data_IF_367932756064
#
_entry.id   IF_367932756064
#
_cell.length_a   1.000
_cell.length_b   1.000
_cell.length_c   1.000
_cell.angle_alpha   90.00
_cell.angle_beta   90.00
_cell.angle_gamma   90.00
#
_symmetry.space_group_name_H-M   'P 1'
#
loop_
_entity.id
_entity.type
_entity.pdbx_description
1 polymer ?
#
# COMPACT_ATOMS: atom_id res chain seq x y z
N UNK A 1 33.68 52.61 -4.95
CA UNK A 1 33.13 51.06 -6.34
C UNK A 1 32.73 50.31 -5.42
N UNK A 2 31.28 50.09 -5.70
CA UNK A 2 30.65 49.08 -4.66
C UNK A 2 30.75 47.93 -5.39
N UNK A 3 31.01 46.39 -4.90
CA UNK A 3 30.89 45.08 -5.54
C UNK A 3 29.76 44.62 -5.03
N UNK A 4 28.62 44.58 -5.64
CA UNK A 4 27.28 43.22 -5.19
C UNK A 4 28.12 42.25 -4.96
N UNK A 5 28.11 41.34 -4.02
CA UNK A 5 27.92 40.18 -4.00
C UNK A 5 26.19 39.51 -3.81
N UNK A 6 26.49 38.70 -4.87
CA UNK A 6 25.13 37.80 -5.68
C UNK A 6 24.85 37.12 -4.60
N UNK A 7 23.51 36.67 -3.64
CA UNK A 7 23.39 35.59 -3.06
C UNK A 7 23.60 34.25 -3.34
N UNK A 8 24.23 33.70 -2.84
CA UNK A 8 24.57 31.98 -3.19
C UNK A 8 23.23 31.59 -3.47
N UNK A 9 23.41 30.41 -3.99
CA UNK A 9 22.53 29.25 -4.45
C UNK A 9 21.75 28.38 -2.93
N UNK A 10 20.95 29.01 -2.41
CA UNK A 10 20.77 27.97 -1.46
C UNK A 10 18.97 27.72 -1.95
N UNK A 11 18.80 27.07 -3.02
CA UNK A 11 17.70 26.60 -3.02
C UNK A 11 17.72 25.38 -3.94
N UNK A 12 18.80 24.42 -3.97
CA UNK A 12 18.48 22.96 -4.44
C UNK A 12 16.88 22.45 -3.68
N UNK A 13 15.95 23.05 -4.90
CA UNK A 13 14.57 22.58 -4.48
C UNK A 13 14.91 20.41 -3.91
N UNK A 14 14.37 20.70 -2.76
CA UNK A 14 13.71 19.15 -2.28
C UNK A 14 12.36 18.94 -3.33
N UNK A 15 12.72 18.48 -4.70
CA UNK A 15 12.06 17.72 -5.07
C UNK A 15 10.44 17.40 -4.19
N UNK A 16 9.88 18.40 -4.21
CA UNK A 16 8.67 18.62 -3.59
C UNK A 16 8.09 17.03 -3.55
N UNK A 17 8.10 16.45 -2.23
CA UNK A 17 7.69 15.13 -1.73
C UNK A 17 6.23 15.97 -1.79
N UNK A 18 5.13 14.53 -2.29
CA UNK A 18 4.07 14.95 -2.64
C UNK A 18 2.89 14.53 -1.61
N UNK A 19 2.81 15.69 -0.66
CA UNK A 19 1.98 15.26 0.85
C UNK A 19 0.80 15.10 0.70
N UNK A 20 -0.32 14.81 -0.45
CA UNK A 20 -1.49 13.82 -0.53
C UNK A 20 -0.80 12.97 -0.86
N UNK A 21 -0.09 11.88 -1.20
CA UNK A 21 0.44 10.72 -1.25
C UNK A 21 0.87 9.82 -0.14
N UNK A 22 1.18 11.07 0.96
CA UNK A 22 1.82 11.20 2.76
C UNK A 22 0.44 10.87 2.70
N UNK A 23 -0.46 11.57 2.96
CA UNK A 23 -1.91 11.91 3.52
C UNK A 23 -2.37 10.41 3.22
N UNK A 24 -2.93 10.11 1.82
CA UNK A 24 -3.54 8.63 1.55
C UNK A 24 -2.92 7.50 2.35
N UNK A 25 -1.57 7.20 2.27
CA UNK A 25 -0.73 6.55 3.19
C UNK A 25 -1.05 6.34 4.48
N UNK A 26 -1.41 7.82 5.19
CA UNK A 26 -1.39 7.42 6.75
C UNK A 26 -2.92 6.95 7.32
N UNK A 27 -4.16 7.70 5.84
CA UNK A 27 -5.36 7.17 6.00
C UNK A 27 -4.87 5.28 6.06
N UNK A 28 -4.10 5.10 4.80
CA UNK A 28 -4.01 2.98 4.81
C UNK A 28 -3.58 2.82 6.53
N UNK A 29 -2.50 3.77 7.02
CA UNK A 29 -1.85 3.27 8.27
C UNK A 29 -3.13 3.31 9.90
N UNK A 30 -3.98 4.13 9.28
CA UNK A 30 -5.68 3.99 10.54
C UNK A 30 -6.12 3.34 10.58
N UNK A 31 -6.79 2.79 9.05
CA UNK A 31 -7.58 1.79 9.13
C UNK A 31 -6.56 0.35 8.93
N UNK A 32 -5.77 0.41 9.00
CA UNK A 32 -4.75 -1.09 9.03
C UNK A 32 -4.85 -1.58 10.46
N UNK A 33 -4.56 -0.14 11.24
CA UNK A 33 -4.25 -0.09 12.78
C UNK A 33 -5.72 -0.69 13.31
N UNK A 34 -7.13 -0.16 12.76
CA UNK A 34 -8.34 -0.98 12.86
C UNK A 34 -8.48 -1.93 12.50
N UNK A 35 -7.77 -2.36 11.15
CA UNK A 35 -7.92 -4.02 11.25
C UNK A 35 -7.71 -4.81 12.01
N UNK A 36 -6.50 -4.66 12.41
CA UNK A 36 -5.39 -5.48 13.41
C UNK A 36 -5.90 -5.52 14.62
N UNK A 37 -6.42 -4.76 15.15
CA UNK A 37 -6.77 -4.08 16.57
C UNK A 37 -8.45 -5.27 16.66
N UNK A 38 -9.19 -4.63 16.23
CA UNK A 38 -10.38 -5.33 15.87
C UNK A 38 -10.78 -6.85 15.51
N UNK A 39 -9.69 -7.28 14.86
CA UNK A 39 -9.43 -8.68 13.98
C UNK A 39 -8.99 -9.88 15.70
N UNK A 40 -8.13 -9.00 16.33
CA UNK A 40 -7.26 -9.74 17.21
C UNK A 40 -7.52 -9.87 18.46
N UNK A 41 -8.14 -8.45 18.92
CA UNK A 41 -8.45 -8.06 20.45
C UNK A 41 -10.08 -8.44 20.76
N UNK A 42 -11.04 -8.52 19.81
CA UNK A 42 -12.55 -8.17 20.15
C UNK A 42 -12.59 -9.67 20.32
N UNK A 43 -13.24 -10.13 21.32
CA UNK A 43 -13.90 -11.00 21.56
C UNK A 43 -15.24 -11.45 20.93
N UNK A 44 -15.01 -13.16 21.37
CA UNK A 44 -16.00 -13.66 20.15
C UNK A 44 -17.17 -13.40 19.88
N UNK A 45 -18.24 -13.31 21.15
CA UNK A 45 -19.15 -12.78 21.39
C UNK A 45 -19.64 -11.56 20.53
N UNK A 46 -18.68 -10.47 20.40
CA UNK A 46 -18.61 -9.29 19.76
C UNK A 46 -18.54 -9.16 18.20
N UNK A 47 -18.29 -10.29 17.86
CA UNK A 47 -17.73 -10.11 16.36
C UNK A 47 -19.12 -10.18 15.39
N UNK A 48 -20.46 -10.33 15.74
CA UNK A 48 -21.35 -10.74 14.94
C UNK A 48 -22.33 -9.02 14.88
N UNK A 49 -21.65 -7.94 15.94
CA UNK A 49 -21.94 -6.44 15.98
C UNK A 49 -21.53 -5.53 15.06
N UNK A 50 -23.13 -4.97 15.01
CA UNK A 50 -22.63 -3.68 13.56
C UNK A 50 -21.38 -3.21 13.87
N UNK A 51 -21.08 -2.66 14.72
CA UNK A 51 -19.49 -1.85 15.50
C UNK A 51 -18.19 -2.63 14.65
N UNK A 52 -18.56 -3.72 14.86
CA UNK A 52 -17.18 -4.85 14.45
C UNK A 52 -17.49 -5.21 12.74
N UNK A 53 -18.65 -5.23 12.41
CA UNK A 53 -19.24 -5.43 10.98
C UNK A 53 -18.49 -4.14 10.01
N UNK A 54 -18.66 -2.79 10.97
CA UNK A 54 -19.02 -1.25 10.22
C UNK A 54 -16.83 -1.51 10.08
N UNK A 55 -15.79 -1.69 11.42
CA UNK A 55 -14.28 -2.03 11.63
C UNK A 55 -13.93 -3.10 10.20
N UNK A 56 -14.53 -3.96 10.58
CA UNK A 56 -14.27 -5.38 9.25
C UNK A 56 -14.31 -4.66 7.54
N UNK A 57 -15.51 -3.70 7.36
CA UNK A 57 -16.32 -3.10 6.00
C UNK A 57 -14.57 -1.91 5.40
N UNK A 58 -14.09 -1.44 6.63
CA UNK A 58 -12.74 -0.22 6.25
C UNK A 58 -11.91 -1.60 6.23
N UNK A 59 -12.18 -2.53 7.22
CA UNK A 59 -10.94 -3.17 7.02
C UNK A 59 -10.29 -3.66 5.34
N UNK A 60 -11.27 -3.84 4.49
CA UNK A 60 -10.91 -4.57 3.38
C UNK A 60 -10.13 -3.25 2.57
N UNK A 61 -9.58 -2.02 2.93
CA UNK A 61 -9.15 -1.22 2.32
C UNK A 61 -7.82 -0.58 2.31
N UNK A 62 -7.00 -0.85 3.57
CA UNK A 62 -5.60 -0.74 3.68
C UNK A 62 -4.72 -1.61 2.93
N UNK A 63 -4.64 -2.70 2.63
CA UNK A 63 -3.57 -3.11 1.38
C UNK A 63 -3.72 -3.12 0.01
N UNK A 64 -4.87 -2.97 -0.23
CA UNK A 64 -5.08 -2.39 -1.49
C UNK A 64 -4.70 -1.18 -1.52
N UNK A 65 -4.84 0.15 -1.01
CA UNK A 65 -4.28 1.44 -1.05
C UNK A 65 -2.91 0.74 -1.09
N UNK A 66 -2.51 0.76 0.09
CA UNK A 66 -0.94 0.59 -0.15
C UNK A 66 -0.38 -0.21 -1.01
N UNK A 67 -0.71 -0.55 -2.08
CA UNK A 67 -0.69 -1.63 -3.08
C UNK A 67 -0.84 -0.60 -4.35
N UNK A 68 -1.79 -0.04 -4.02
CA UNK A 68 -1.78 0.69 -5.29
C UNK A 68 -1.25 2.44 -4.95
N UNK A 69 -0.85 2.65 -3.85
CA UNK A 69 0.71 3.56 -3.81
C UNK A 69 1.76 3.67 -4.38
N UNK A 70 1.79 2.09 -3.84
CA UNK A 70 3.41 1.66 -4.22
C UNK A 70 3.75 1.52 -5.42
N UNK A 71 2.02 1.19 -6.41
CA UNK A 71 2.60 0.99 -7.87
C UNK A 71 2.51 2.53 -8.47
N UNK A 72 1.97 3.36 -7.60
CA UNK A 72 1.47 4.50 -8.10
C UNK A 72 3.17 5.47 -8.04
N UNK A 73 3.74 5.42 -6.84
CA UNK A 73 4.74 5.72 -6.93
C UNK A 73 5.94 5.83 -7.41
N UNK A 74 5.70 4.20 -7.61
CA UNK A 74 7.00 3.57 -8.67
C UNK A 74 7.13 4.12 -10.09
N UNK A 75 5.78 4.43 -10.78
CA UNK A 75 5.80 4.80 -11.92
C UNK A 75 6.22 6.65 -12.13
N UNK A 76 5.61 7.18 -10.79
CA UNK A 76 6.10 8.85 -10.73
C UNK A 76 7.75 8.87 -10.70
N UNK A 77 8.58 7.64 -9.94
CA UNK A 77 9.47 7.84 -9.59
C UNK A 77 10.80 7.12 -11.33
N UNK A 78 9.92 6.14 -11.87
CA UNK A 78 10.46 5.61 -13.02
C UNK A 78 10.25 6.44 -14.10
N UNK A 79 9.26 7.93 -14.26
CA UNK A 79 9.24 9.18 -14.83
C UNK A 79 9.88 9.94 -14.91
N UNK A 80 10.13 10.02 -13.23
CA UNK A 80 11.40 11.05 -12.72
C UNK A 80 12.54 10.67 -13.35
N UNK A 81 12.61 9.57 -13.39
CA UNK A 81 14.41 9.10 -13.48
C UNK A 81 14.53 9.04 -15.18
N UNK A 82 13.60 8.94 -15.88
CA UNK A 82 13.58 9.40 -17.35
C UNK A 82 13.36 10.53 -17.75
N UNK A 83 13.06 11.43 -16.97
CA UNK A 83 13.03 12.53 -17.12
C UNK A 83 14.49 13.04 -17.40
N UNK A 84 15.80 12.60 -15.87
CA UNK A 84 16.76 12.51 -15.70
C UNK A 84 18.10 11.87 -16.94
N UNK A 85 17.38 11.53 -17.57
CA UNK A 85 17.86 10.75 -18.94
C UNK A 85 18.28 9.32 -18.61
N UNK A 86 17.46 8.51 -17.60
CA UNK A 86 18.03 7.40 -17.44
C UNK A 86 17.07 6.12 -18.33
N UNK A 87 17.61 5.40 -18.94
CA UNK A 87 17.08 4.40 -19.89
C UNK A 87 16.08 3.52 -19.23
N UNK A 88 15.34 2.40 -20.39
CA UNK A 88 14.41 2.00 -19.54
C UNK A 88 15.02 0.20 -18.98
N UNK A 89 16.02 -0.06 -19.26
CA UNK A 89 17.22 -0.93 -18.55
C UNK A 89 17.27 -1.00 -17.20
N UNK A 90 17.80 0.43 -16.83
CA UNK A 90 18.27 0.92 -15.61
C UNK A 90 16.84 1.39 -14.35
N UNK A 91 15.74 1.86 -15.32
CA UNK A 91 14.39 1.79 -14.80
C UNK A 91 14.22 0.51 -14.13
N UNK A 92 14.15 -0.40 -15.26
CA UNK A 92 13.45 -1.71 -14.66
C UNK A 92 14.70 -2.17 -13.68
N UNK A 93 15.91 -1.98 -13.93
CA UNK A 93 16.90 -2.87 -12.75
C UNK A 93 16.85 -2.53 -11.45
N UNK A 94 16.33 -0.66 -11.33
CA UNK A 94 16.18 0.60 -10.04
C UNK A 94 15.16 -0.21 -9.34
N UNK A 95 13.80 -0.27 -9.82
CA UNK A 95 12.49 -0.97 -9.86
C UNK A 95 12.92 -2.77 -9.02
N UNK A 96 13.21 -3.33 -10.24
CA UNK A 96 14.00 -4.90 -9.40
C UNK A 96 14.40 -4.81 -7.84
N UNK A 97 15.59 -4.23 -8.29
CA UNK A 97 16.49 -3.48 -7.04
C UNK A 97 15.64 -3.49 -5.55
N UNK A 98 14.29 -2.54 -6.30
CA UNK A 98 13.52 -1.86 -4.96
C UNK A 98 12.80 -2.98 -4.34
N UNK A 99 11.68 -3.86 -5.55
CA UNK A 99 11.34 -5.45 -4.83
C UNK A 99 12.37 -5.92 -3.95
N UNK A 100 13.31 -6.79 -4.88
CA UNK A 100 13.74 -7.29 -3.64
C UNK A 100 14.01 -6.31 -2.37
N UNK A 101 14.60 -5.70 -2.46
CA UNK A 101 14.50 -4.79 -1.24
C UNK A 101 13.30 -4.92 -0.02
N UNK A 102 12.25 -4.32 -0.68
CA UNK A 102 11.66 -5.11 -0.01
C UNK A 102 10.55 -6.41 0.44
N UNK A 103 11.12 -7.18 -0.42
CA UNK A 103 11.55 -8.68 0.11
C UNK A 103 11.99 -9.34 0.93
N UNK A 104 13.28 -8.09 1.11
CA UNK A 104 14.38 -8.88 2.28
C UNK A 104 13.50 -7.98 3.47
N UNK A 105 13.01 -6.89 3.79
CA UNK A 105 12.42 -6.36 4.81
C UNK A 105 10.80 -7.21 5.18
N UNK A 106 10.29 -8.04 3.97
CA UNK A 106 9.34 -8.66 4.64
C UNK A 106 9.93 -10.01 5.00
N UNK A 107 11.40 -10.87 5.11
CA UNK A 107 11.62 -11.54 6.09
C UNK A 107 12.12 -11.58 6.85
N UNK A 108 12.91 -9.60 7.34
CA UNK A 108 13.39 -9.26 8.71
C UNK A 108 12.38 -9.01 9.33
N UNK A 109 11.10 -8.95 9.11
CA UNK A 109 10.21 -8.21 9.53
C UNK A 109 9.39 -10.20 10.41
N UNK A 110 9.74 -11.03 9.53
CA UNK A 110 9.08 -12.20 9.83
C UNK A 110 10.19 -12.84 10.76
N UNK A 111 11.32 -12.86 10.62
CA UNK A 111 12.25 -13.12 12.04
C UNK A 111 11.77 -12.43 12.99
N UNK A 112 11.67 -11.37 13.01
CA UNK A 112 11.43 -10.22 14.00
C UNK A 112 9.90 -11.05 14.64
N UNK A 113 9.00 -11.04 14.19
CA UNK A 113 7.56 -11.18 14.83
C UNK A 113 7.88 -13.11 15.51
N UNK A 114 8.52 -13.41 14.71
CA UNK A 114 8.78 -14.96 15.07
C UNK A 114 9.58 -14.98 16.25
N UNK A 115 10.70 -13.87 16.84
CA UNK A 115 11.41 -13.82 17.98
C UNK A 115 10.33 -12.93 19.07
N UNK A 116 9.64 -12.38 18.19
CA UNK A 116 8.79 -11.93 19.61
C UNK A 116 7.54 -12.98 19.68
N UNK A 117 7.30 -13.94 19.53
CA UNK A 117 6.72 -14.94 19.76
C UNK A 117 4.94 -14.18 18.88
N UNK A 118 4.79 -13.34 18.35
CA UNK A 118 3.84 -12.91 17.48
C UNK A 118 3.18 -14.22 16.38
N UNK A 119 4.46 -15.35 15.79
CA UNK A 119 3.74 -16.36 15.51
C UNK A 119 4.10 -17.60 16.03
N UNK A 120 3.58 -18.71 15.81
CA UNK A 120 3.86 -20.16 16.48
C UNK A 120 4.28 -21.35 15.74
N UNK A 121 4.92 -20.93 15.10
CA UNK A 121 5.25 -22.18 13.75
C UNK A 121 6.61 -21.02 13.40
N UNK A 122 7.62 -22.19 12.89
CA UNK A 122 9.17 -21.68 11.83
C UNK A 122 8.08 -21.31 10.81
N UNK A 123 7.70 -22.69 10.12
CA UNK A 123 6.88 -22.09 9.36
C UNK A 123 6.34 -21.27 8.69
N UNK A 124 5.67 -20.18 9.85
CA UNK A 124 5.21 -19.01 9.61
C UNK A 124 6.19 -18.02 8.79
N UNK A 125 7.35 -18.29 8.75
CA UNK A 125 8.57 -17.60 7.84
C UNK A 125 8.42 -17.39 6.04
N UNK A 126 7.35 -18.36 5.55
CA UNK A 126 7.34 -18.66 4.54
C UNK A 126 6.31 -18.07 4.24
N UNK A 127 5.20 -17.76 5.10
CA UNK A 127 4.34 -16.86 4.81
C UNK A 127 4.16 -15.80 3.78
N UNK A 128 2.84 -16.11 2.63
CA UNK A 128 3.09 -14.88 2.04
C UNK A 128 2.23 -13.79 2.59
N UNK A 129 2.56 -12.62 2.80
CA UNK A 129 2.06 -11.35 3.57
C UNK A 129 2.01 -10.28 2.31
N UNK A 130 1.62 -9.25 2.99
CA UNK A 130 1.51 -7.70 2.48
C UNK A 130 2.43 -7.56 1.83
N UNK A 131 3.36 -7.57 2.60
CA UNK A 131 5.16 -6.67 2.14
C UNK A 131 5.89 -7.94 1.03
N UNK A 132 5.76 -9.07 0.85
CA UNK A 132 5.57 -10.28 0.05
C UNK A 132 5.08 -9.76 -1.42
N UNK A 133 3.66 -9.57 -0.92
CA UNK A 133 2.94 -9.41 -2.38
C UNK A 133 3.55 -7.95 -2.88
N UNK A 134 3.80 -7.14 -2.22
CA UNK A 134 4.10 -5.39 -2.02
C UNK A 134 5.71 -5.50 -3.44
N UNK A 135 6.32 -6.66 -2.32
CA UNK A 135 7.46 -6.48 -3.35
C UNK A 135 7.49 -7.69 -4.77
N UNK A 136 6.44 -8.53 -4.84
CA UNK A 136 6.89 -9.36 -6.03
C UNK A 136 6.19 -8.57 -7.02
N UNK A 137 4.69 -7.63 -6.90
CA UNK A 137 4.40 -6.70 -7.69
C UNK A 137 4.90 -5.72 -8.34
N UNK A 138 6.07 -5.07 -7.56
CA UNK A 138 6.90 -4.39 -7.58
C UNK A 138 8.04 -4.50 -8.57
N UNK A 139 8.22 -5.75 -8.67
CA UNK A 139 9.29 -6.74 -9.72
C UNK A 139 8.17 -7.01 -10.96
N UNK A 140 7.04 -6.92 -10.86
CA UNK A 140 6.08 -7.05 -12.02
C UNK A 140 6.19 -5.70 -12.92
N UNK A 141 5.44 -4.70 -11.86
CA UNK A 141 5.63 -3.42 -12.52
C UNK A 141 6.95 -3.14 -12.91
N UNK A 142 7.95 -3.38 -12.85
CA UNK A 142 8.95 -2.54 -12.77
C UNK A 142 9.19 -3.04 -14.38
N UNK A 143 8.84 -4.09 -14.79
CA UNK A 143 9.50 -4.40 -16.23
C UNK A 143 8.14 -4.39 -17.14
N UNK A 144 7.38 -3.95 -17.02
CA UNK A 144 6.19 -2.61 -17.85
C UNK A 144 6.51 -1.11 -17.86
N UNK A 145 7.44 -0.79 -16.64
CA UNK A 145 8.16 0.74 -16.54
C UNK A 145 9.18 0.79 -17.35
N UNK A 146 9.89 -0.49 -17.62
CA UNK A 146 11.29 -0.44 -18.53
C UNK A 146 11.03 -0.25 -19.69
N UNK A 147 9.85 -0.56 -20.40
CA UNK A 147 9.41 -0.70 -21.83
C UNK A 147 9.49 1.23 -22.33
N UNK A 148 9.94 1.29 -23.29
CA UNK A 148 10.79 2.57 -23.87
C UNK A 148 9.83 3.63 -24.21
N UNK A 149 8.32 3.30 -24.72
CA UNK A 149 7.17 4.53 -25.44
C UNK A 149 6.04 4.45 -23.95
N UNK A 150 5.73 5.51 -23.78
CA UNK A 150 4.60 5.68 -22.65
C UNK A 150 3.53 5.23 -22.66
N UNK A 151 3.23 4.81 -23.78
CA UNK A 151 2.15 4.20 -24.60
C UNK A 151 2.34 2.92 -24.21
N UNK A 152 3.18 2.52 -24.85
CA UNK A 152 3.85 1.05 -24.01
C UNK A 152 3.72 0.57 -22.58
N UNK A 153 4.41 1.08 -21.79
CA UNK A 153 4.61 1.20 -20.36
C UNK A 153 3.24 1.31 -19.94
N UNK A 154 2.36 1.95 -20.16
CA UNK A 154 0.51 2.42 -19.80
C UNK A 154 0.01 1.01 -20.34
N UNK A 155 -0.29 0.32 -21.48
CA UNK A 155 -0.70 -0.86 -22.10
C UNK A 155 -0.45 -1.76 -21.70
N UNK A 156 1.00 -1.86 -21.08
CA UNK A 156 1.44 -2.92 -20.14
C UNK A 156 1.37 -3.20 -18.68
N UNK A 157 1.13 -1.49 -17.90
CA UNK A 157 0.49 -1.38 -16.57
C UNK A 157 -0.86 -2.23 -16.49
N UNK A 158 -1.82 -1.80 -17.85
CA UNK A 158 -3.18 -1.83 -17.44
C UNK A 158 -3.50 -3.27 -18.28
N UNK A 159 -3.05 -3.24 -18.79
CA UNK A 159 -2.98 -5.01 -19.29
C UNK A 159 -2.72 -6.06 -18.43
N UNK A 160 -1.42 -5.69 -17.30
CA UNK A 160 -1.08 -6.20 -15.98
C UNK A 160 -2.28 -6.93 -15.04
N UNK A 161 -2.90 -5.43 -14.74
CA UNK A 161 -3.66 -5.19 -14.39
C UNK A 161 -4.82 -5.61 -13.85
N UNK A 162 -5.50 -6.06 -15.56
CA UNK A 162 -6.69 -6.38 -16.01
C UNK A 162 -6.62 -7.70 -15.60
N UNK A 163 -5.22 -8.45 -17.09
CA UNK A 163 -4.62 -9.98 -16.60
C UNK A 163 -5.07 -10.70 -15.25
N UNK A 164 -4.53 -9.70 -14.46
CA UNK A 164 -4.39 -10.62 -12.93
C UNK A 164 -5.73 -10.31 -12.55
N UNK A 165 -6.40 -9.61 -12.76
CA UNK A 165 -7.76 -9.57 -12.31
C UNK A 165 -8.33 -10.68 -12.73
N UNK A 166 -8.97 -10.91 -13.96
CA UNK A 166 -9.25 -11.65 -14.90
C UNK A 166 -9.13 -12.85 -14.62
N UNK A 167 -7.67 -13.31 -14.49
CA UNK A 167 -6.86 -14.88 -14.14
C UNK A 167 -6.96 -15.33 -12.56
N UNK A 168 -8.01 -14.04 -11.55
CA UNK A 168 -7.89 -15.04 -10.57
C UNK A 168 -8.71 -16.12 -10.13
N UNK A 169 -9.88 -15.91 -10.89
CA UNK A 169 -10.71 -17.17 -10.59
C UNK A 169 -10.25 -18.28 -11.45
N UNK A 170 -9.53 -18.24 -12.21
CA UNK A 170 -8.94 -19.82 -12.88
C UNK A 170 -7.32 -19.88 -11.67
N UNK A 171 -6.30 -18.92 -11.36
CA UNK A 171 -5.39 -19.26 -10.21
C UNK A 171 -5.94 -19.90 -9.09
N UNK A 172 -7.40 -19.53 -8.54
CA UNK A 172 -7.13 -20.11 -7.34
C UNK A 172 -8.56 -21.19 -7.47
N UNK A 173 -8.36 -21.98 -8.77
CA UNK A 173 -8.43 -23.26 -8.37
C UNK A 173 -7.08 -23.76 -8.42
N UNK A 174 -7.61 -24.76 -7.68
CA UNK A 174 -6.27 -25.57 -6.41
C UNK A 174 -5.66 -27.07 -7.26
N UNK A 175 -6.27 -27.16 -8.72
CA UNK A 175 -6.35 -28.50 -9.52
C UNK A 175 -4.63 -27.73 -9.55
N UNK A 176 -4.47 -26.55 -10.12
CA UNK A 176 -3.29 -26.18 -10.76
C UNK A 176 -1.92 -26.03 -10.17
N UNK A 177 -2.31 -25.76 -9.00
CA UNK A 177 -1.19 -25.56 -7.65
C UNK A 177 -0.61 -27.16 -7.36
N UNK A 178 -1.68 -28.51 -7.77
CA UNK A 178 -1.41 -29.61 -6.82
C UNK A 178 -0.03 -30.31 -6.97
N UNK A 179 0.33 -30.48 -5.85
CA UNK A 179 2.05 -30.79 -6.02
C UNK A 179 3.14 -30.03 -5.51
N UNK A 180 2.60 -28.47 -5.61
CA UNK A 180 4.00 -27.89 -5.58
C UNK A 180 4.13 -27.38 -3.98
N UNK A 181 5.10 -27.01 -3.66
CA UNK A 181 5.13 -26.96 -2.52
C UNK A 181 4.45 -25.58 -1.92
N UNK A 182 3.75 -25.67 -0.33
CA UNK A 182 3.24 -24.68 -0.07
C UNK A 182 3.35 -23.22 -0.39
N UNK A 183 4.64 -23.07 0.07
CA UNK A 183 5.20 -21.47 0.63
C UNK A 183 5.32 -20.80 -1.36
N UNK A 184 5.55 -22.02 -2.02
CA UNK A 184 5.49 -21.24 -3.85
C UNK A 184 3.91 -21.12 -4.44
N UNK A 185 3.13 -22.64 -3.92
CA UNK A 185 1.47 -22.06 -4.42
C UNK A 185 0.90 -20.62 -3.63
N UNK A 186 1.41 -20.76 -2.69
CA UNK A 186 0.68 -19.32 -1.10
C UNK A 186 0.85 -18.56 -1.96
N UNK A 187 1.85 -17.80 -3.23
CA UNK A 187 2.23 -16.26 -4.01
C UNK A 187 1.28 -16.69 -4.74
N UNK A 188 0.29 -17.44 -5.40
CA UNK A 188 -0.76 -17.61 -6.89
C UNK A 188 -2.00 -17.66 -6.20
N UNK A 189 -2.47 -18.32 -5.22
CA UNK A 189 -3.54 -18.66 -4.79
C UNK A 189 -3.63 -18.35 -3.20
N UNK A 190 -5.04 -17.63 -2.91
CA UNK A 190 -4.99 -17.87 -1.11
C UNK A 190 -6.22 -18.89 -0.62
N UNK A 191 -6.15 -19.96 -1.23
CA UNK A 191 -6.66 -21.33 -0.60
C UNK A 191 -5.70 -22.16 -0.52
N UNK A 192 -4.34 -21.93 -0.60
CA UNK A 192 -3.44 -22.33 0.36
C UNK A 192 -2.94 -22.12 1.80
N UNK A 193 -3.03 -22.61 2.52
CA UNK A 193 -2.72 -22.49 4.39
C UNK A 193 -1.64 -21.18 4.03
N UNK A 194 -2.13 -20.52 5.22
CA UNK A 194 -1.03 -19.10 5.24
C UNK A 194 -0.26 -18.10 4.09
N UNK A 195 -1.36 -18.89 3.47
CA UNK A 195 -1.25 -17.38 2.01
C UNK A 195 -2.72 -16.07 2.51
N UNK A 196 -2.47 -14.91 2.75
CA UNK A 196 -2.93 -14.25 3.46
C UNK A 196 -3.58 -12.98 1.51
N UNK A 197 -2.05 -12.74 1.32
CA UNK A 197 -1.43 -11.54 0.00
C UNK A 197 -1.16 -12.23 -1.27
N UNK A 198 -1.92 -13.63 -1.87
CA UNK A 198 -1.63 -13.70 -3.31
C UNK A 198 -1.29 -12.90 -4.28
N UNK A 199 -0.19 -12.86 -5.45
CA UNK A 199 -0.37 -11.73 -6.40
C UNK A 199 -1.99 -12.47 -7.01
N UNK A 200 -2.67 -12.78 -7.21
CA UNK A 200 -4.20 -12.87 -7.67
C UNK A 200 -4.93 -12.59 -6.50
N UNK A 201 -5.59 -11.65 -6.29
CA UNK A 201 -5.59 -10.31 -7.28
C UNK A 201 -4.78 -9.13 -7.05
N UNK A 202 -4.01 -9.43 -5.80
CA UNK A 202 -3.88 -8.45 -4.83
C UNK A 202 -2.76 -7.63 -6.03
N UNK A 203 -1.91 -8.00 -7.03
CA UNK A 203 -1.12 -7.40 -7.80
C UNK A 203 -1.96 -6.53 -8.68
N UNK A 204 -2.96 -7.09 -8.86
CA UNK A 204 -3.95 -5.92 -10.33
C UNK A 204 -3.93 -4.01 -9.42
N UNK A 205 -4.07 -4.26 -7.90
CA UNK A 205 -4.04 -2.98 -7.73
C UNK A 205 -2.54 -2.20 -7.58
N UNK A 206 -1.34 -2.80 -7.74
CA UNK A 206 -0.07 -2.57 -8.01
C UNK A 206 -0.01 -2.06 -9.08
N UNK A 207 -0.61 -2.60 -10.25
CA UNK A 207 -0.44 -2.32 -11.63
C UNK A 207 -1.76 -1.61 -12.46
N UNK A 208 -2.72 -1.25 -11.49
CA UNK A 208 -3.49 0.30 -11.44
C UNK A 208 -2.98 1.28 -11.36
N UNK A 209 -2.68 1.19 -10.11
CA UNK A 209 -1.45 2.21 -9.45
C UNK A 209 -0.40 2.53 -10.09
N UNK A 210 0.06 2.17 -10.53
CA UNK A 210 1.32 2.89 -11.59
C UNK A 210 0.41 3.00 -12.95
N UNK A 211 -0.85 2.63 -13.80
CA UNK A 211 -1.43 3.32 -14.96
C UNK A 211 -1.51 4.03 -14.47
N UNK A 212 -2.46 4.66 -13.09
CA UNK A 212 -3.20 6.09 -12.65
C UNK A 212 -1.31 7.22 -12.51
N UNK A 213 -0.04 6.16 -11.93
CA UNK A 213 1.19 7.18 -11.80
C UNK A 213 1.26 7.96 -12.57
N UNK A 214 1.67 7.10 -14.12
CA UNK A 214 1.83 6.91 -15.31
C UNK A 214 0.94 8.33 -15.87
N UNK A 215 -0.03 8.22 -15.87
CA UNK A 215 -0.95 9.20 -16.21
C UNK A 215 -1.20 10.43 -15.31
N UNK A 216 -0.75 10.69 -14.21
CA UNK A 216 0.11 11.47 -13.23
C UNK A 216 0.97 12.46 -13.57
N UNK A 217 2.40 11.27 -13.91
CA UNK A 217 3.33 12.07 -14.50
C UNK A 217 3.26 12.96 -15.47
N UNK A 218 2.23 12.82 -16.62
CA UNK A 218 2.27 12.84 -17.58
C UNK A 218 1.27 14.55 -17.64
N UNK A 219 0.47 14.18 -16.81
CA UNK A 219 -0.70 15.60 -16.61
C UNK A 219 0.40 16.28 -15.63
N UNK A 220 0.50 16.18 -14.51
CA UNK A 220 1.71 17.08 -14.26
C UNK A 220 2.88 17.80 -14.93
N UNK A 221 3.41 16.81 -15.99
CA UNK A 221 4.35 17.56 -16.81
C UNK A 221 3.96 19.17 -17.52
N UNK A 222 2.34 18.83 -17.44
CA UNK A 222 1.21 19.67 -18.57
C UNK A 222 0.92 20.84 -17.53
N UNK A 223 0.83 20.92 -16.34
CA UNK A 223 0.34 21.57 -15.32
C UNK A 223 -0.55 21.25 -14.86
N UNK A 224 -1.51 19.96 -15.82
CA UNK A 224 -2.37 19.80 -15.50
C UNK A 224 -3.06 18.72 -14.11
N UNK A 225 -2.20 18.41 -13.15
CA UNK A 225 -2.45 17.74 -12.16
C UNK A 225 -4.06 17.56 -11.63
N UNK A 226 -4.56 18.91 -11.02
CA UNK A 226 -5.64 18.47 -10.51
C UNK A 226 -6.82 17.80 -11.47
N UNK A 227 -6.54 17.94 -12.35
CA UNK A 227 -7.58 17.68 -14.01
C UNK A 227 -7.19 16.04 -13.74
N UNK A 228 -6.67 15.69 -14.02
CA UNK A 228 -5.87 14.47 -13.99
C UNK A 228 -7.08 14.00 -12.87
N UNK A 229 -6.53 14.04 -11.59
CA UNK A 229 -7.08 13.63 -10.30
C UNK A 229 -8.24 13.60 -10.15
N UNK A 230 -9.16 14.66 -11.11
CA UNK A 230 -10.41 14.73 -11.01
C UNK A 230 -11.35 13.68 -12.14
N UNK A 231 -10.69 13.64 -12.95
CA UNK A 231 -11.28 13.14 -13.95
C UNK A 231 -10.79 11.58 -13.66
N UNK A 232 -9.72 11.06 -13.06
CA UNK A 232 -9.89 9.55 -11.77
C UNK A 232 -10.83 9.54 -10.98
N UNK A 233 -11.07 10.34 -10.26
CA UNK A 233 -11.92 10.56 -9.51
C UNK A 233 -13.54 10.16 -9.60
N UNK A 234 -13.55 10.72 -10.61
CA UNK A 234 -15.15 10.47 -12.27
C UNK A 234 -14.92 9.18 -12.49
N UNK A 235 -14.04 8.63 -13.10
CA UNK A 235 -14.08 7.43 -13.39
C UNK A 235 -14.10 6.01 -12.31
N UNK A 236 -13.45 6.72 -10.96
CA UNK A 236 -13.63 5.60 -9.97
C UNK A 236 -15.29 5.86 -9.22
N UNK A 237 -15.83 6.61 -9.40
CA UNK A 237 -17.11 6.98 -8.99
C UNK A 237 -18.09 6.32 -9.77
N UNK A 238 -17.83 6.64 -11.02
CA UNK A 238 -18.50 5.75 -12.30
C UNK A 238 -18.34 3.77 -12.14
N UNK A 239 -16.84 3.64 -11.75
CA UNK A 239 -16.76 2.20 -11.79
C UNK A 239 -17.50 1.33 -10.32
N UNK A 240 -17.62 1.89 -9.36
CA UNK A 240 -18.22 1.62 -8.35
C UNK A 240 -19.90 1.12 -8.65
N UNK A 241 -20.58 1.54 -9.44
CA UNK A 241 -22.14 1.14 -9.62
C UNK A 241 -21.90 0.27 -10.74
N UNK A 242 -20.86 0.58 -11.78
CA UNK A 242 -20.59 -0.04 -12.82
C UNK A 242 -19.81 -1.59 -12.54
N UNK A 243 -19.31 -1.77 -11.67
CA UNK A 243 -18.90 -3.32 -10.97
C UNK A 243 -20.00 -3.96 -10.11
N UNK A 244 -20.79 -3.51 -9.65
CA UNK A 244 -21.50 -3.92 -8.80
C UNK A 244 -23.04 -4.25 -10.23
N UNK A 245 -23.62 -3.76 -11.01
CA UNK A 245 -23.98 -3.93 -12.24
C UNK A 245 -23.81 -5.26 -12.88
N UNK A 246 -22.33 -5.16 -13.43
CA UNK A 246 -21.55 -6.22 -14.38
C UNK A 246 -21.78 -7.56 -13.38
N UNK A 247 -21.64 -7.34 -11.65
CA UNK A 247 -21.32 -8.25 -11.31
C UNK A 247 -22.55 -9.39 -10.77
N UNK A 248 -23.95 -8.41 -11.19
CA UNK A 248 -25.05 -8.96 -10.96
C UNK A 248 -25.54 -9.82 -12.04
N UNK A 249 -25.24 -8.80 -13.22
CA UNK A 249 -25.68 -9.40 -15.07
C UNK A 249 -24.86 -10.17 -15.58
N UNK A 250 -23.66 -10.20 -15.26
CA UNK A 250 -22.65 -10.86 -16.56
C UNK A 250 -22.83 -12.57 -15.90
N UNK A 251 -22.69 -13.51 -16.82
CA UNK A 251 -23.11 -14.86 -17.10
C UNK A 251 -21.96 -15.29 -16.36
N UNK A 252 -22.37 -16.50 -15.72
CA UNK A 252 -21.21 -17.24 -14.42
C UNK A 252 -20.22 -17.86 -15.91
N UNK A 253 -19.07 -17.46 -15.87
CA UNK A 253 -18.15 -17.94 -16.48
C UNK A 253 -16.91 -18.60 -15.79
N UNK A 254 -16.66 -18.34 -14.87
CA UNK A 254 -15.40 -19.05 -14.17
C UNK A 254 -15.69 -20.06 -13.31
N UNK A 255 -15.24 -21.18 -13.27
CA UNK A 255 -15.60 -22.76 -12.30
C UNK A 255 -15.64 -21.90 -10.99
N UNK A 256 -14.60 -20.91 -10.56
CA UNK A 256 -14.46 -20.88 -9.40
C UNK A 256 -14.73 -19.55 -9.31
N UNK A 257 -15.64 -18.80 -8.58
CA UNK A 257 -15.64 -17.51 -8.64
C UNK A 257 -16.34 -16.97 -6.79
N UNK A 258 -16.28 -16.11 -6.42
CA UNK A 258 -16.36 -15.60 -5.14
C UNK A 258 -16.18 -14.10 -5.04
N UNK A 259 -17.19 -13.14 -4.96
CA UNK A 259 -17.18 -11.71 -4.99
C UNK A 259 -16.11 -11.06 -4.29
N UNK A 260 -16.09 -11.77 -2.84
CA UNK A 260 -15.23 -10.93 -2.08
C UNK A 260 -13.60 -11.07 -2.19
N UNK A 261 -13.24 -12.18 -2.91
CA UNK A 261 -12.08 -12.77 -2.66
C UNK A 261 -11.50 -12.91 -4.34
N UNK A 262 -12.64 -13.61 -5.15
CA UNK A 262 -11.80 -13.94 -6.89
C UNK A 262 -12.19 -13.45 -7.76
N UNK A 263 -13.39 -12.00 -7.60
CA UNK A 263 -14.27 -11.25 -8.56
C UNK A 263 -13.06 -10.70 -9.13
N UNK A 264 -13.57 -10.27 -10.50
CA UNK A 264 -12.91 -9.47 -11.16
C UNK A 264 -13.34 -7.82 -11.01
N UNK A 265 -14.92 -8.42 -10.57
CA UNK A 265 -15.86 -6.85 -10.57
C UNK A 265 -15.37 -6.39 -9.45
N UNK A 266 -15.06 -7.17 -8.32
CA UNK A 266 -14.68 -6.95 -6.65
C UNK A 266 -13.33 -5.68 -6.89
N UNK A 267 -12.31 -6.34 -7.50
CA UNK A 267 -10.96 -5.72 -7.98
C UNK A 267 -11.51 -4.41 -8.35
N UNK A 268 -13.02 -4.41 -9.71
CA UNK A 268 -12.89 -2.68 -10.04
C UNK A 268 -13.81 -1.97 -9.43
N UNK A 269 -14.92 -2.40 -8.74
CA UNK A 269 -15.32 -1.94 -7.25
C UNK A 269 -14.50 -1.02 -6.45
N UNK A 270 -13.12 -1.96 -6.16
CA UNK A 270 -11.60 -1.84 -5.36
C UNK A 270 -11.52 -0.49 -5.80
N UNK A 271 -10.58 -0.88 -7.27
CA UNK A 271 -10.13 0.42 -7.46
C UNK A 271 -10.74 2.23 -7.78
N UNK A 272 -12.13 1.79 -7.88
CA UNK A 272 -13.23 3.01 -7.65
C UNK A 272 -12.73 3.85 -6.39
N UNK A 273 -13.15 2.66 -5.37
CA UNK A 273 -13.10 3.34 -4.16
C UNK A 273 -11.61 4.06 -3.90
N UNK A 274 -10.55 3.30 -4.03
CA UNK A 274 -9.16 4.16 -3.87
C UNK A 274 -9.23 5.01 -5.12
N UNK A 275 -9.47 5.19 -6.14
CA UNK A 275 -9.27 7.10 -7.07
C UNK A 275 -10.26 7.84 -6.05
N UNK A 276 -11.02 8.00 -5.73
CA UNK A 276 -12.41 8.46 -4.79
C UNK A 276 -11.55 8.77 -3.73
N UNK A 277 -10.68 7.98 -2.77
CA UNK A 277 -10.54 8.24 -1.98
C UNK A 277 -8.91 8.90 -1.77
N UNK A 278 -8.16 8.81 -3.32
CA UNK A 278 -6.90 9.32 -3.80
C UNK A 278 -7.32 10.81 -3.89
N UNK A 279 -8.18 10.90 -4.74
CA UNK A 279 -8.72 12.47 -4.83
C UNK A 279 -9.74 12.84 -3.59
N UNK A 280 -10.04 12.33 -2.43
CA UNK A 280 -9.97 13.20 -0.93
C UNK A 280 -8.72 13.26 -0.67
N UNK A 281 -8.08 12.54 -0.80
CA UNK A 281 -6.11 12.92 -0.07
C UNK A 281 -5.50 14.19 -0.52
N UNK A 282 -5.74 14.33 -2.15
CA UNK A 282 -5.32 15.35 -2.59
C UNK A 282 -6.19 16.71 -2.46
N UNK A 283 -7.67 16.76 -2.06
CA UNK A 283 -8.41 17.87 -1.57
C UNK A 283 -7.68 18.20 -0.09
N UNK A 284 -7.91 17.21 0.44
CA UNK A 284 -7.63 17.45 1.98
C UNK A 284 -6.51 17.67 2.38
N UNK A 285 -4.92 17.45 1.38
CA UNK A 285 -3.51 17.70 1.60
C UNK A 285 -3.72 19.13 1.57
N UNK A 286 -4.34 19.87 1.08
CA UNK A 286 -4.49 21.09 0.78
C UNK A 286 -4.57 22.85 1.79
N UNK A 287 -5.11 21.64 2.80
CA UNK A 287 -5.61 22.17 3.85
C UNK A 287 -4.97 23.00 4.56
N UNK A 288 -4.44 23.92 5.23
CA UNK A 288 -3.40 24.44 5.74
C UNK A 288 -3.17 23.91 7.20
N UNK A 289 -1.43 23.88 7.81
CA UNK A 289 -1.38 23.29 8.74
C UNK A 289 -0.89 22.04 9.53
N UNK A 290 -0.62 21.65 10.20
CA UNK A 290 -0.12 20.04 10.49
C UNK A 290 -1.21 19.02 9.72
N UNK A 291 -1.19 18.24 9.45
CA UNK A 291 -1.74 16.80 9.68
C UNK A 291 -0.72 15.69 10.30
N UNK A 292 -1.60 14.72 10.83
CA UNK A 292 -1.07 13.69 11.48
C UNK A 292 -1.63 12.48 10.73
N UNK A 293 -2.41 12.36 9.48
CA UNK A 293 -2.56 11.52 8.70
C UNK A 293 -0.68 11.55 7.47
N UNK A 294 -0.57 12.79 7.22
CA UNK A 294 0.57 13.11 6.66
C UNK A 294 2.17 12.96 7.35
N UNK A 295 2.07 13.34 8.93
CA UNK A 295 3.18 12.61 9.82
C UNK A 295 3.02 11.09 9.65
N UNK A 296 1.95 10.40 9.81
CA UNK A 296 1.75 8.80 9.95
C UNK A 296 2.40 8.35 8.94
N UNK A 297 2.05 8.65 7.39
CA UNK A 297 2.97 8.18 6.20
C UNK A 297 3.79 8.43 5.72
N UNK A 298 3.95 9.57 6.37
CA UNK A 298 5.84 9.58 6.32
C UNK A 298 6.53 8.23 6.86
N UNK A 299 5.96 7.86 8.08
CA UNK A 299 7.07 6.61 8.81
C UNK A 299 6.04 5.83 8.69
N UNK A 300 5.30 5.19 7.83
CA UNK A 300 4.12 4.68 7.19
C UNK A 300 5.08 2.66 7.57
N UNK A 301 5.92 2.47 7.61
CA UNK A 301 6.70 1.37 7.71
C UNK A 301 7.16 1.31 9.05
N UNK A 302 7.28 2.47 9.69
CA UNK A 302 8.35 1.58 11.21
C UNK A 302 6.46 1.56 11.78
N UNK A 303 5.26 2.67 11.41
CA UNK A 303 4.26 2.07 12.05
C UNK A 303 3.79 1.12 12.19
N UNK A 304 3.67 0.50 10.82
CA UNK A 304 3.59 -1.04 10.17
C UNK A 304 4.12 -2.13 10.98
N UNK A 305 5.56 -2.35 11.35
CA UNK A 305 6.40 -2.38 12.14
C UNK A 305 5.80 -2.79 14.16
N UNK A 306 5.71 -1.20 14.27
CA UNK A 306 5.40 -0.94 15.47
C UNK A 306 3.97 -1.44 16.19
N UNK A 307 3.07 -1.05 15.41
CA UNK A 307 1.67 -1.76 15.78
C UNK A 307 1.64 -3.33 15.45
N UNK A 308 2.36 -4.25 14.48
CA UNK A 308 1.53 -5.22 14.64
C UNK A 308 2.82 -6.07 15.74
N UNK A 309 3.42 -5.50 16.43
CA UNK A 309 3.97 -5.92 17.63
C UNK A 309 3.11 -6.01 19.06
N UNK A 310 2.49 -4.62 18.79
CA UNK A 310 1.67 -4.26 20.20
C UNK A 310 0.38 -5.08 19.94
N UNK A 311 0.12 -5.30 18.44
CA UNK A 311 -1.13 -5.86 18.20
C UNK A 311 -1.09 -7.55 18.46
N UNK A 312 -0.18 -8.18 18.03
CA UNK A 312 0.14 -9.38 17.81
C UNK A 312 1.45 -10.39 18.47
N UNK A 313 2.50 -9.52 18.95
CA UNK A 313 3.50 -9.88 20.02
C UNK A 313 3.19 -9.84 21.23
N UNK A 314 3.94 -11.13 22.22
CA UNK A 314 3.45 -11.71 23.01
C UNK A 314 4.48 -10.70 24.61
N UNK A 315 4.85 -9.98 24.01
CA UNK A 315 5.89 -9.30 24.74
C UNK A 315 5.25 -8.01 25.50
N UNK A 316 4.54 -6.94 25.14
CA UNK A 316 4.06 -5.99 24.97
C UNK A 316 2.26 -6.17 25.37
N UNK A 317 1.39 -6.21 25.13
CA UNK A 317 0.18 -6.62 25.06
C UNK A 317 -0.61 -7.88 24.95
N UNK A 318 -0.37 -8.93 25.59
CA UNK A 318 -0.93 -10.38 25.29
C UNK A 318 -2.45 -10.28 25.92
N UNK A 319 -2.24 -9.91 27.06
CA UNK A 319 -3.55 -10.08 28.10
C UNK A 319 -5.15 -9.13 26.92
N UNK A 320 -4.57 -8.31 25.82
CA UNK A 320 -5.50 -8.13 24.86
C UNK A 320 -6.55 -8.97 24.20
N UNK A 321 -5.23 -10.12 23.70
CA UNK A 321 -6.08 -10.75 22.18
C UNK A 321 -7.47 -11.42 22.73
N UNK A 322 -8.29 -11.23 21.91
CA UNK A 322 -9.87 -12.02 21.86
C UNK A 322 -10.35 -11.32 23.50
N UNK A 323 -10.11 -10.46 24.50
CA UNK A 323 -10.32 -10.45 25.77
C UNK A 323 -11.08 -8.94 25.73
N UNK A 324 -11.35 -8.06 24.72
CA UNK A 324 -11.77 -6.95 24.68
C UNK A 324 -13.37 -6.79 24.13
N UNK A 325 -13.96 -6.25 24.63
CA UNK A 325 -15.49 -5.65 24.25
C UNK A 325 -15.22 -5.11 23.23
N UNK A 326 -16.16 -4.72 22.19
CA UNK A 326 -15.77 -3.96 20.40
C UNK A 326 -15.63 -2.79 20.67
N UNK A 327 -16.35 -1.93 22.17
CA UNK A 327 -16.52 -0.31 22.55
C UNK A 327 -15.01 -0.65 22.78
N UNK A 328 -14.14 -1.46 23.82
CA UNK A 328 -12.91 -1.47 24.52
C UNK A 328 -12.19 -1.03 23.29
N UNK A 329 -11.99 -2.05 22.18
CA UNK A 329 -10.91 -2.55 21.35
C UNK A 329 -11.26 -0.88 20.34
N UNK A 330 -12.59 -0.22 19.92
CA UNK A 330 -12.31 1.17 19.77
C UNK A 330 -11.36 2.21 20.25
N UNK A 331 -11.67 2.26 21.64
CA UNK A 331 -10.74 3.28 22.36
C UNK A 331 -9.48 2.54 22.42
N UNK A 332 -9.18 1.83 22.51
CA UNK A 332 -7.95 0.97 22.21
C UNK A 332 -7.36 1.45 20.65
N UNK A 333 -7.90 1.06 19.45
CA UNK A 333 -7.66 1.80 18.32
C UNK A 333 -7.13 3.26 18.03
N UNK A 334 -8.20 4.17 19.48
CA UNK A 334 -7.79 5.67 19.46
C UNK A 334 -6.18 6.10 19.83
N UNK A 335 -6.31 5.02 21.30
CA UNK A 335 -4.50 5.25 22.19
C UNK A 335 -3.38 4.61 21.05
N UNK A 336 -3.59 3.32 20.43
CA UNK A 336 -2.78 3.07 19.11
C UNK A 336 -2.19 3.88 18.22
N UNK A 337 -3.62 4.56 17.51
CA UNK A 337 -3.10 5.62 16.75
C UNK A 337 -2.40 7.04 17.16
N UNK A 338 -2.88 7.09 18.77
CA UNK A 338 -1.95 8.08 19.42
C UNK A 338 -0.30 8.17 19.30
N UNK A 339 -0.22 6.56 19.85
CA UNK A 339 1.31 5.79 20.28
C UNK A 339 2.02 5.87 18.91
N UNK A 340 1.64 5.51 18.10
CA UNK A 340 2.18 5.40 16.60
C UNK A 340 2.44 6.70 16.12
N UNK A 341 1.32 7.72 16.37
CA UNK A 341 1.61 9.08 16.34
C UNK A 341 2.66 9.78 16.50
N UNK A 342 2.79 9.75 17.70
CA UNK A 342 4.04 10.37 18.89
C UNK A 342 5.30 9.59 18.66
N UNK A 343 4.93 7.93 18.08
CA UNK A 343 6.42 7.26 17.79
C UNK A 343 7.03 8.06 16.00
N UNK A 344 5.83 8.26 15.38
CA UNK A 344 6.23 8.88 14.16
C UNK A 344 6.68 10.71 14.29
N UNK A 345 6.72 11.15 14.95
CA UNK A 345 6.76 12.45 15.67
C UNK A 345 8.58 11.86 16.03
N UNK A 346 8.69 11.45 17.35
CA UNK A 346 9.53 11.02 18.00
C UNK A 346 10.72 10.83 16.64
N UNK A 347 10.54 10.03 15.85
CA UNK A 347 11.61 9.53 14.90
C UNK A 347 11.79 10.60 13.11
N UNK A 348 11.00 11.22 13.47
CA UNK A 348 11.07 12.49 12.52
C UNK A 348 12.02 13.70 13.34
N UNK A 349 11.71 13.76 14.79
CA UNK A 349 12.59 14.49 15.16
C UNK A 349 14.43 14.05 14.94
N UNK A 350 14.27 13.09 15.53
CA UNK A 350 15.48 12.14 16.16
C UNK A 350 16.63 12.03 14.42
N UNK A 351 16.07 12.16 13.49
CA UNK A 351 16.48 12.30 12.10
C UNK A 351 17.01 13.42 12.05
N UNK A 352 16.79 14.65 12.60
CA UNK A 352 17.34 16.44 12.61
C UNK A 352 18.37 16.61 13.79
N UNK A 353 18.52 15.53 14.14
CA UNK A 353 19.36 16.32 15.60
C UNK A 353 21.23 15.30 14.71
N UNK A 354 21.15 14.89 14.34
CA UNK A 354 22.72 14.95 14.17
C UNK A 354 22.96 15.93 13.01
N UNK A 355 22.73 16.81 12.15
CA UNK A 355 22.98 17.60 11.21
C UNK A 355 22.91 19.16 12.18
N UNK A 356 22.22 19.34 13.74
CA UNK A 356 22.52 20.39 14.49
C UNK A 356 23.85 20.63 14.68
N UNK A 357 24.18 18.80 15.02
CA UNK A 357 25.65 19.24 16.03
C UNK A 357 26.79 19.11 15.16
N UNK A 358 26.78 18.75 13.93
CA UNK A 358 27.97 18.72 13.21
C UNK A 358 28.57 20.73 12.54
N UNK A 359 27.61 21.57 12.82
CA UNK A 359 28.11 22.81 12.00
C UNK A 359 28.25 23.62 13.91
N UNK A 360 28.55 23.02 14.27
CA UNK A 360 28.80 23.68 15.78
C UNK A 360 30.72 22.90 16.20
N UNK A 361 31.29 22.73 15.30
CA UNK A 361 32.55 22.26 15.50
C UNK A 361 33.19 22.96 14.19
N UNK A 362 33.41 23.89 13.67
CA UNK A 362 33.96 24.26 12.76
C UNK A 362 33.63 26.03 13.14
N UNK A 363 34.08 26.51 13.82
CA UNK A 363 34.02 28.24 13.83
C UNK A 363 35.51 28.58 14.77
#
# INVERSE_FOLDING_TARGET
>A
MTGFATPGYAGRERASRLGYLDWARGLAVILMINTHAFSAWTVAEDRGTRLFALARLFGGYPAPLFLFLAGLSAALVAERERAKGSNGGEVRRRGLRRGLTVLGFAFVFRVGMLASGGFGRAADLLRVDVLNCIAVSLMLVALALGLPSVRGRLAAALGLAAGIALLTPLAWDTSWWKGWPAPVAGYFTGRVRDSLFPVFPWTAFTAFGASCGLLLAQARARGREGIAIGALAAAGAAAIPLALWVDGHAPAVYPVYDFWHTSPTYVLLKCGVLLVLFALAFLLDRLPGPSALRQLGRTSLLVYWAHLEIVYGKWIAPGLRENLAVEEVTWGVVVLVLLMLALSIARTHARGWPLRGGERAKA
#
